data_IF_452488573442
#
_entry.id   IF_452488573442
#
_cell.length_a   1.000
_cell.length_b   1.000
_cell.length_c   1.000
_cell.angle_alpha   90.00
_cell.angle_beta   90.00
_cell.angle_gamma   90.00
#
_symmetry.space_group_name_H-M   'P 1'
#
loop_
_entity.id
_entity.type
_entity.pdbx_description
1 polymer ?
#
# COMPACT_ATOMS: atom_id res chain seq x y z
N UNK A 1 -95.87 -30.22 15.18
CA UNK A 1 -95.74 -28.91 15.56
C UNK A 1 -94.09 -29.26 15.33
N UNK A 2 -93.73 -27.85 14.33
CA UNK A 2 -92.51 -27.63 13.62
C UNK A 2 -91.77 -26.59 14.24
N UNK A 3 -90.61 -27.07 15.28
CA UNK A 3 -90.12 -26.17 15.64
C UNK A 3 -88.96 -25.12 14.20
N UNK A 4 -89.37 -23.67 14.06
CA UNK A 4 -88.44 -23.22 13.12
C UNK A 4 -87.27 -22.64 14.26
N UNK A 5 -86.05 -22.79 13.72
CA UNK A 5 -84.31 -22.40 14.63
C UNK A 5 -84.41 -20.96 14.01
N UNK A 6 -83.98 -20.06 15.14
CA UNK A 6 -83.66 -18.51 14.55
C UNK A 6 -82.57 -18.26 13.80
N UNK A 7 -82.72 -17.67 12.73
CA UNK A 7 -81.61 -17.19 11.44
C UNK A 7 -80.34 -16.29 12.40
N UNK A 8 -80.41 -15.62 13.31
CA UNK A 8 -79.76 -14.62 13.48
C UNK A 8 -78.20 -14.85 14.11
N UNK A 9 -78.10 -16.25 14.55
CA UNK A 9 -76.85 -16.05 15.11
C UNK A 9 -75.58 -16.77 14.55
N UNK A 10 -75.99 -17.00 13.20
CA UNK A 10 -75.43 -17.57 12.29
C UNK A 10 -74.52 -16.70 11.72
N UNK A 11 -74.52 -15.23 11.57
CA UNK A 11 -74.49 -14.81 10.85
C UNK A 11 -73.12 -13.36 11.31
N UNK A 12 -73.16 -13.68 12.46
CA UNK A 12 -71.66 -12.88 13.59
C UNK A 12 -70.50 -13.81 13.59
N UNK A 13 -70.70 -15.19 13.44
CA UNK A 13 -69.44 -16.00 13.83
C UNK A 13 -68.57 -16.00 12.10
N UNK A 14 -69.32 -15.71 11.03
CA UNK A 14 -68.98 -16.00 10.14
C UNK A 14 -67.85 -14.39 9.39
N UNK A 15 -68.36 -13.56 10.19
CA UNK A 15 -67.61 -12.28 9.86
C UNK A 15 -66.29 -11.88 10.77
N UNK A 16 -66.46 -12.29 12.09
CA UNK A 16 -64.84 -12.66 12.79
C UNK A 16 -63.68 -13.73 12.49
N UNK A 17 -64.52 -14.94 11.46
CA UNK A 17 -63.67 -15.83 11.33
C UNK A 17 -62.54 -14.94 9.95
N UNK A 18 -63.59 -14.50 9.28
CA UNK A 18 -62.67 -14.05 7.67
C UNK A 18 -61.28 -12.71 7.98
N UNK A 19 -61.83 -12.08 9.62
CA UNK A 19 -60.47 -11.04 10.41
C UNK A 19 -59.61 -11.58 10.58
N UNK A 20 -59.91 -12.48 11.25
CA UNK A 20 -58.78 -13.23 11.68
C UNK A 20 -57.69 -13.83 10.83
N UNK A 21 -58.56 -14.92 9.38
CA UNK A 21 -57.30 -15.20 8.35
C UNK A 21 -57.09 -14.34 7.68
N UNK A 22 -57.23 -12.92 7.83
CA UNK A 22 -56.54 -11.73 6.86
C UNK A 22 -55.79 -11.27 7.70
N UNK A 23 -55.54 -11.04 8.74
CA UNK A 23 -54.53 -10.62 9.77
C UNK A 23 -53.08 -11.56 9.68
N UNK A 24 -54.17 -13.29 9.74
CA UNK A 24 -52.49 -14.13 9.31
C UNK A 24 -52.08 -14.23 8.27
N UNK A 25 -52.95 -13.83 7.08
CA UNK A 25 -52.24 -13.65 5.77
C UNK A 25 -51.37 -12.43 4.99
N UNK A 26 -51.62 -11.24 6.15
CA UNK A 26 -50.62 -10.58 6.27
C UNK A 26 -49.46 -10.47 6.76
N UNK A 27 -49.84 -11.21 7.80
CA UNK A 27 -48.09 -11.76 8.70
C UNK A 27 -47.27 -12.53 7.89
N UNK A 28 -48.15 -13.77 7.49
CA UNK A 28 -47.27 -14.65 6.59
C UNK A 28 -46.93 -14.18 5.48
N UNK A 29 -47.51 -13.04 4.64
CA UNK A 29 -46.77 -12.02 3.81
C UNK A 29 -45.35 -11.11 4.04
N UNK A 30 -46.15 -10.91 4.97
CA UNK A 30 -44.74 -9.87 5.87
C UNK A 30 -43.23 -10.73 6.08
N UNK A 31 -43.69 -12.12 7.03
CA UNK A 31 -42.69 -12.94 6.60
C UNK A 31 -42.07 -13.22 5.22
N UNK A 32 -42.65 -13.85 4.61
CA UNK A 32 -42.24 -14.34 3.02
C UNK A 32 -41.47 -12.83 2.65
N UNK A 33 -41.77 -11.48 2.80
CA UNK A 33 -41.39 -10.41 2.04
C UNK A 33 -40.01 -10.49 2.99
N UNK A 34 -39.93 -10.42 4.33
CA UNK A 34 -38.67 -10.62 4.87
C UNK A 34 -37.81 -11.74 4.58
N UNK A 35 -38.07 -13.17 3.90
CA UNK A 35 -37.48 -14.06 3.39
C UNK A 35 -36.95 -14.03 2.13
N UNK A 36 -37.57 -13.26 1.57
CA UNK A 36 -37.49 -12.96 0.06
C UNK A 36 -36.30 -11.68 -0.28
N UNK A 37 -36.29 -10.76 0.79
CA UNK A 37 -34.91 -9.80 0.80
C UNK A 37 -33.92 -10.52 0.45
N UNK A 38 -32.83 -10.05 -0.23
CA UNK A 38 -31.56 -10.99 -0.60
C UNK A 38 -30.31 -10.64 0.65
N UNK A 39 -30.15 -10.78 1.56
CA UNK A 39 -29.25 -10.57 2.64
C UNK A 39 -27.91 -10.21 1.70
N UNK A 40 -27.66 -10.42 0.54
CA UNK A 40 -27.23 -9.69 -0.46
C UNK A 40 -27.37 -7.81 -0.35
N UNK A 41 -28.22 -7.56 -0.28
CA UNK A 41 -28.48 -5.90 -0.95
C UNK A 41 -27.71 -4.72 0.09
N UNK A 42 -27.36 -4.88 1.39
CA UNK A 42 -26.47 -4.52 2.09
C UNK A 42 -24.85 -4.74 1.76
N UNK A 43 -25.00 -6.02 1.89
CA UNK A 43 -23.12 -6.90 1.68
C UNK A 43 -23.11 -6.21 0.23
N UNK A 44 -23.70 -6.09 -1.01
CA UNK A 44 -23.56 -5.37 -2.16
C UNK A 44 -23.49 -4.13 -2.48
N UNK A 45 -24.18 -3.64 -1.55
CA UNK A 45 -24.08 -2.26 -1.39
C UNK A 45 -22.66 -1.39 -0.64
N UNK A 46 -22.30 -2.18 -0.20
CA UNK A 46 -20.86 -2.05 1.34
C UNK A 46 -19.87 -2.49 0.05
N UNK A 47 -20.15 -3.44 -0.74
CA UNK A 47 -18.99 -3.86 -1.52
C UNK A 47 -19.01 -3.15 -2.98
N UNK A 48 -20.16 -2.65 -3.84
CA UNK A 48 -20.05 -1.05 -4.23
C UNK A 48 -19.17 -0.03 -3.96
N UNK A 49 -20.10 0.00 -2.51
CA UNK A 49 -19.44 1.60 -1.94
C UNK A 49 -17.49 1.17 -1.37
N UNK A 50 -17.16 0.14 -1.30
CA UNK A 50 -15.84 0.00 -0.62
C UNK A 50 -15.11 -0.26 -2.36
N UNK A 51 -16.03 -0.98 -3.16
CA UNK A 51 -14.77 -1.10 -4.98
C UNK A 51 -14.58 0.45 -4.88
N UNK A 52 -15.59 1.34 -5.01
CA UNK A 52 -15.50 2.68 -5.27
C UNK A 52 -14.60 3.36 -3.94
N UNK A 53 -14.35 3.16 -3.24
CA UNK A 53 -13.10 3.72 -2.79
C UNK A 53 -11.53 3.23 -2.91
N UNK A 54 -11.47 2.30 -3.58
CA UNK A 54 -10.71 1.35 -3.96
C UNK A 54 -10.27 2.50 -5.62
N UNK A 55 -11.32 2.70 -5.75
CA UNK A 55 -11.19 3.15 -7.51
C UNK A 55 -10.80 4.80 -7.19
N UNK A 56 -11.36 5.36 -6.16
CA UNK A 56 -11.07 6.73 -6.29
C UNK A 56 -9.24 6.80 -5.63
N UNK A 57 -8.93 5.83 -5.14
CA UNK A 57 -7.40 5.90 -4.44
C UNK A 57 -6.74 5.65 -5.67
N UNK A 58 -7.21 4.95 -6.72
CA UNK A 58 -6.51 4.70 -8.05
C UNK A 58 -5.96 5.90 -8.38
N UNK A 59 -6.98 6.70 -9.24
CA UNK A 59 -7.01 7.88 -9.56
C UNK A 59 -6.25 8.87 -8.50
N UNK A 60 -6.19 8.62 -7.11
CA UNK A 60 -5.43 9.75 -6.88
C UNK A 60 -3.67 9.16 -6.59
N UNK A 61 -3.81 8.29 -6.86
CA UNK A 61 -2.46 7.27 -6.70
C UNK A 61 -1.78 7.79 -8.30
N UNK A 62 -3.02 7.79 -9.30
CA UNK A 62 -1.54 8.28 -10.49
C UNK A 62 -1.93 9.94 -10.77
N UNK A 63 -2.29 10.50 -10.05
CA UNK A 63 -1.84 12.05 -9.72
C UNK A 63 -0.76 12.03 -9.16
N UNK A 64 -0.77 11.76 -7.70
CA UNK A 64 0.86 11.70 -6.78
C UNK A 64 2.25 10.70 -8.01
N UNK A 65 1.66 9.97 -8.41
CA UNK A 65 2.75 9.15 -9.54
C UNK A 65 3.03 10.09 -10.64
N UNK A 66 2.21 10.96 -11.35
CA UNK A 66 3.10 12.59 -11.99
C UNK A 66 3.88 12.90 -11.15
N UNK A 67 3.74 13.65 -10.31
CA UNK A 67 4.40 14.65 -9.34
C UNK A 67 5.45 13.56 -8.79
N UNK A 68 5.64 12.64 -8.61
CA UNK A 68 7.01 11.35 -8.16
C UNK A 68 7.46 11.71 -9.43
N UNK A 69 6.89 11.38 -10.68
CA UNK A 69 7.72 11.26 -11.95
C UNK A 69 8.39 12.71 -12.72
N UNK A 70 8.24 13.61 -12.07
CA UNK A 70 8.71 15.18 -12.50
C UNK A 70 9.85 15.45 -11.42
N UNK A 71 9.31 15.02 -10.38
CA UNK A 71 10.37 14.90 -9.22
C UNK A 71 11.39 14.11 -10.02
N UNK A 72 11.45 13.28 -10.28
CA UNK A 72 12.65 12.10 -10.79
C UNK A 72 13.25 12.56 -11.97
N UNK A 73 12.77 13.09 -12.62
CA UNK A 73 12.97 13.79 -13.96
C UNK A 73 13.67 14.94 -13.87
N UNK A 74 13.61 15.78 -13.03
CA UNK A 74 14.53 16.87 -12.69
C UNK A 74 15.71 16.40 -11.68
N UNK A 75 15.86 15.16 -11.39
CA UNK A 75 16.83 14.62 -10.24
C UNK A 75 17.67 13.89 -11.20
N UNK A 76 17.21 13.40 -12.43
CA UNK A 76 17.84 13.15 -14.05
C UNK A 76 18.60 13.60 -14.75
N UNK A 77 18.00 15.52 -14.85
CA UNK A 77 18.66 16.40 -15.48
C UNK A 77 19.67 16.97 -14.38
N UNK A 78 19.75 16.82 -13.47
CA UNK A 78 20.88 17.79 -12.29
C UNK A 78 22.34 16.95 -13.25
N UNK A 79 23.33 17.58 -13.46
CA UNK A 79 24.41 17.21 -14.02
C UNK A 79 25.70 17.03 -12.91
N UNK A 80 24.97 17.04 -12.01
CA UNK A 80 26.04 17.07 -10.69
C UNK A 80 25.55 15.35 -10.44
N UNK A 81 26.80 14.39 -10.11
CA UNK A 81 26.31 13.03 -9.69
C UNK A 81 26.61 13.26 -8.11
N UNK A 82 27.25 14.46 -7.19
CA UNK A 82 27.33 14.19 -6.05
C UNK A 82 26.28 14.52 -5.05
N UNK A 83 25.22 15.38 -5.73
CA UNK A 83 24.24 16.22 -5.51
C UNK A 83 23.42 14.99 -5.93
N UNK A 84 23.02 14.40 -6.95
CA UNK A 84 22.24 13.05 -7.08
C UNK A 84 22.19 11.99 -6.07
N UNK A 85 23.78 11.68 -6.04
CA UNK A 85 24.14 10.84 -4.45
C UNK A 85 23.43 11.02 -3.44
N UNK A 86 23.69 12.25 -3.22
CA UNK A 86 23.06 12.96 -1.37
C UNK A 86 21.22 12.78 -1.70
N UNK A 87 20.76 13.57 -2.69
CA UNK A 87 19.28 13.59 -2.73
C UNK A 87 18.95 11.70 -2.46
N UNK A 88 19.47 11.11 -3.98
CA UNK A 88 18.77 9.81 -3.17
C UNK A 88 19.34 9.03 -2.26
N UNK A 89 20.91 9.29 -1.18
CA UNK A 89 20.95 8.77 -0.24
C UNK A 89 19.70 9.60 1.01
N UNK A 90 19.15 10.19 1.08
CA UNK A 90 18.32 11.24 2.11
C UNK A 90 16.79 10.99 1.56
N UNK A 91 16.59 10.68 0.45
CA UNK A 91 15.31 10.09 -0.15
C UNK A 91 14.77 8.80 0.06
N UNK A 92 15.77 7.70 -0.03
CA UNK A 92 16.01 5.72 0.50
C UNK A 92 15.70 6.00 1.93
N UNK A 93 16.83 6.84 2.74
CA UNK A 93 16.46 6.49 3.93
C UNK A 93 15.41 7.40 4.67
N UNK A 94 14.50 8.44 3.98
CA UNK A 94 13.18 8.81 4.16
C UNK A 94 12.07 7.65 3.96
N UNK A 95 12.00 7.66 2.34
CA UNK A 95 11.13 6.18 2.09
C UNK A 95 10.87 5.32 2.49
N UNK A 96 12.26 4.67 2.79
CA UNK A 96 12.35 3.76 3.98
C UNK A 96 11.79 3.47 5.40
N UNK A 97 11.86 4.49 5.88
CA UNK A 97 11.46 5.17 7.40
C UNK A 97 10.12 5.21 7.13
N UNK A 98 9.44 5.58 5.83
CA UNK A 98 7.99 5.95 6.40
C UNK A 98 7.14 5.05 5.80
N UNK A 99 7.81 3.12 5.08
CA UNK A 99 7.74 2.72 5.38
C UNK A 99 7.34 1.21 6.19
N UNK A 100 8.50 1.74 6.96
CA UNK A 100 8.53 0.90 8.31
C UNK A 100 7.60 1.27 9.07
N UNK A 101 7.25 2.70 9.30
CA UNK A 101 6.89 2.96 10.40
C UNK A 101 4.79 2.85 10.02
N UNK A 102 4.65 2.72 8.64
CA UNK A 102 3.23 2.81 7.57
C UNK A 102 3.30 1.01 8.41
N UNK A 103 3.65 0.22 7.55
CA UNK A 103 3.89 -1.22 7.90
C UNK A 103 3.44 -1.63 9.24
N UNK A 104 4.19 -0.93 10.37
CA UNK A 104 3.73 -1.25 11.85
C UNK A 104 2.42 -1.01 11.82
N UNK A 105 2.13 0.17 11.33
CA UNK A 105 0.51 0.75 11.66
C UNK A 105 -0.50 -0.36 11.21
N UNK A 106 -0.15 -0.72 10.04
CA UNK A 106 -1.23 -1.63 9.36
C UNK A 106 -1.04 -3.50 9.45
N UNK A 107 0.12 -3.59 10.31
CA UNK A 107 -0.08 -4.83 10.99
C UNK A 107 -0.73 -5.10 12.51
N UNK A 108 -0.14 -3.82 12.87
CA UNK A 108 -0.81 -3.52 14.22
C UNK A 108 -2.68 -3.66 13.74
N UNK A 109 -3.05 -2.77 13.23
CA UNK A 109 -4.54 -3.08 12.50
C UNK A 109 -5.11 -3.95 11.93
N UNK A 110 -4.38 -5.24 11.67
CA UNK A 110 -4.61 -6.74 11.21
C UNK A 110 -5.59 -6.27 9.85
N UNK A 111 -4.65 -5.23 9.16
CA UNK A 111 -5.53 -4.78 7.91
C UNK A 111 -4.93 -5.85 6.72
N UNK A 112 -5.90 -6.34 5.70
CA UNK A 112 -5.53 -7.21 4.77
C UNK A 112 -5.24 -6.61 3.81
N UNK A 113 -4.10 -6.87 2.71
CA UNK A 113 -3.97 -5.85 1.54
C UNK A 113 -4.92 -6.09 0.24
N UNK A 114 -5.66 -7.40 0.03
CA UNK A 114 -6.76 -7.61 -0.70
C UNK A 114 -8.24 -7.49 0.53
N UNK A 115 -7.82 -6.77 0.90
CA UNK A 115 -9.83 -6.14 1.48
C UNK A 115 -10.06 -4.71 0.88
N UNK A 116 -11.20 -4.32 1.79
CA UNK A 116 -11.74 -3.09 1.47
C UNK A 116 -10.08 -1.95 1.54
N UNK A 117 -10.59 -0.80 1.07
CA UNK A 117 -10.09 0.34 0.88
C UNK A 117 -10.60 0.93 2.19
N UNK A 118 -9.25 0.89 3.07
CA UNK A 118 -9.43 1.51 4.55
C UNK A 118 -10.27 3.02 4.28
N UNK A 119 -11.20 3.07 5.90
CA UNK A 119 -11.49 3.99 5.37
C UNK A 119 -11.47 5.11 7.07
N UNK A 120 -10.85 4.56 7.95
CA UNK A 120 -10.52 5.02 8.77
C UNK A 120 -8.67 6.09 8.50
N UNK A 121 -8.26 7.38 8.78
CA UNK A 121 -7.72 8.09 8.05
C UNK A 121 -6.17 7.29 8.21
N UNK A 122 -6.23 7.32 9.45
CA UNK A 122 -5.03 6.80 9.75
C UNK A 122 -4.19 5.49 9.02
N UNK A 123 -5.29 4.77 9.03
CA UNK A 123 -4.83 3.22 7.87
C UNK A 123 -5.44 3.99 6.89
N UNK A 124 -5.62 4.82 6.22
CA UNK A 124 -5.78 5.37 4.72
C UNK A 124 -4.63 5.99 4.20
N UNK A 125 -3.83 6.46 5.48
CA UNK A 125 -2.66 6.87 5.13
C UNK A 125 -1.22 6.14 5.38
N UNK A 126 -1.33 5.25 6.19
CA UNK A 126 -0.58 3.96 6.21
C UNK A 126 -0.64 3.14 5.09
N UNK A 127 -1.94 2.87 4.67
CA UNK A 127 -1.53 2.18 3.27
C UNK A 127 -1.52 2.98 1.98
N UNK A 128 -1.78 3.83 1.79
CA UNK A 128 -1.43 4.66 0.65
C UNK A 128 0.12 5.39 1.04
N UNK A 129 0.85 5.37 1.98
CA UNK A 129 2.24 5.53 1.85
C UNK A 129 2.62 4.02 1.87
N UNK A 130 2.42 3.25 2.13
CA UNK A 130 2.87 1.60 2.19
C UNK A 130 2.91 1.28 0.35
N UNK A 131 2.14 1.41 -0.75
CA UNK A 131 1.51 1.73 -1.88
C UNK A 131 2.33 2.73 -2.58
N UNK A 132 2.60 4.20 -2.47
CA UNK A 132 3.04 5.16 -3.16
C UNK A 132 4.65 5.29 -3.03
N UNK A 133 5.13 4.49 -1.71
CA UNK A 133 6.43 4.76 -1.42
C UNK A 133 6.86 3.38 -1.87
N UNK A 134 6.33 1.84 -2.27
CA UNK A 134 7.07 0.80 -2.69
C UNK A 134 7.05 1.39 -4.39
N UNK A 135 5.82 1.62 -5.02
CA UNK A 135 6.00 2.24 -6.20
C UNK A 135 7.14 3.15 -6.54
N UNK A 136 7.68 4.28 -5.94
CA UNK A 136 8.46 5.37 -6.09
C UNK A 136 9.78 4.53 -5.56
N UNK A 137 10.04 3.85 -4.75
CA UNK A 137 11.43 3.21 -5.01
C UNK A 137 11.45 1.84 -6.00
N UNK A 138 10.68 1.24 -6.27
CA UNK A 138 10.55 0.87 -7.68
C UNK A 138 11.23 1.94 -9.10
N UNK A 139 10.45 3.19 -9.29
CA UNK A 139 11.02 4.08 -10.35
C UNK A 139 12.32 4.39 -9.99
N UNK A 140 12.96 4.56 -8.56
CA UNK A 140 14.21 5.08 -8.22
C UNK A 140 15.13 4.14 -8.64
N UNK A 141 14.81 2.17 -8.27
CA UNK A 141 15.65 1.34 -8.64
C UNK A 141 16.08 1.21 -10.26
N UNK A 142 14.85 1.25 -10.73
CA UNK A 142 15.04 1.09 -12.23
C UNK A 142 15.67 1.71 -13.32
N UNK A 143 16.06 3.43 -12.81
CA UNK A 143 16.77 4.75 -13.02
C UNK A 143 18.07 4.53 -12.94
N UNK A 144 17.95 4.51 -11.29
CA UNK A 144 19.44 4.43 -10.82
C UNK A 144 19.99 3.43 -10.27
N UNK A 145 19.88 2.13 -10.55
CA UNK A 145 20.20 0.79 -10.45
C UNK A 145 21.98 0.74 -9.50
N UNK A 146 22.88 1.29 -9.88
CA UNK A 146 23.96 1.61 -9.36
C UNK A 146 23.51 2.31 -7.80
N UNK A 147 23.41 3.42 -7.85
CA UNK A 147 22.84 4.12 -6.41
C UNK A 147 22.10 3.33 -5.21
N UNK A 148 21.04 2.29 -5.82
CA UNK A 148 20.20 1.69 -5.13
C UNK A 148 21.15 0.83 -4.37
N UNK A 149 21.48 -0.42 -5.27
CA UNK A 149 22.10 -1.56 -5.21
C UNK A 149 23.70 -0.98 -4.11
N UNK A 150 24.01 0.03 -4.20
CA UNK A 150 25.38 0.78 -2.84
C UNK A 150 24.80 0.60 -1.58
N UNK A 151 23.08 0.84 -1.48
CA UNK A 151 22.68 0.94 -0.28
C UNK A 151 21.79 0.26 0.14
N UNK A 152 21.12 -0.65 -1.06
CA UNK A 152 20.20 -1.75 -0.58
C UNK A 152 20.78 -3.40 -0.13
N UNK A 153 21.87 -3.67 -0.82
CA UNK A 153 22.65 -5.26 -1.01
C UNK A 153 22.77 -5.66 0.39
N UNK A 154 23.33 -4.47 1.00
CA UNK A 154 24.23 -4.26 2.83
C UNK A 154 23.38 -3.79 3.91
N UNK A 155 21.95 -4.01 3.36
CA UNK A 155 21.01 -3.60 4.28
C UNK A 155 19.69 -4.61 4.20
N UNK A 156 19.57 -5.97 4.99
CA UNK A 156 19.16 -7.09 4.91
C UNK A 156 17.60 -6.55 5.62
N UNK A 157 17.39 -4.89 6.56
CA UNK A 157 15.97 -4.74 6.94
C UNK A 157 15.42 -4.14 5.79
N UNK A 158 16.05 -3.14 4.94
CA UNK A 158 15.34 -2.84 3.55
C UNK A 158 15.12 -3.84 2.65
N UNK A 159 16.10 -4.80 2.35
CA UNK A 159 15.64 -6.30 2.11
C UNK A 159 13.89 -6.36 2.16
N UNK A 160 13.99 -7.03 3.37
CA UNK A 160 12.79 -7.55 4.13
C UNK A 160 11.64 -6.49 3.56
N UNK A 161 11.77 -5.34 3.70
CA UNK A 161 10.76 -4.21 4.12
C UNK A 161 10.21 -4.36 2.25
N UNK A 162 10.90 -3.93 1.36
CA UNK A 162 10.51 -4.37 0.08
C UNK A 162 10.00 -5.47 -0.18
N UNK A 163 10.25 -6.58 0.00
CA UNK A 163 10.41 -8.01 -0.21
C UNK A 163 8.61 -7.88 0.05
N UNK A 164 8.24 -7.43 1.28
CA UNK A 164 6.42 -7.46 2.08
C UNK A 164 5.99 -6.16 1.06
N UNK A 165 6.55 -5.08 1.20
CA UNK A 165 5.84 -3.98 0.29
C UNK A 165 5.63 -4.73 -0.89
N UNK A 166 6.10 -4.93 -1.96
CA UNK A 166 5.81 -5.55 -2.70
C UNK A 166 4.73 -7.23 -2.96
N UNK A 167 5.21 -7.72 -1.98
CA UNK A 167 4.13 -8.54 -1.74
C UNK A 167 2.25 -8.18 -1.39
N UNK A 168 2.72 -6.84 -0.37
CA UNK A 168 1.71 -6.50 -0.39
C UNK A 168 0.44 -5.57 -1.60
N UNK A 169 1.88 -5.05 -1.90
CA UNK A 169 0.76 -3.98 -3.27
C UNK A 169 0.23 -4.93 -4.34
N UNK A 170 1.06 -6.24 -4.49
CA UNK A 170 0.51 -7.04 -5.71
C UNK A 170 -0.79 -8.07 -5.11
N UNK A 171 -1.53 -7.53 -3.74
CA UNK A 171 -2.35 -8.18 -3.25
C UNK A 171 -3.68 -7.20 -3.48
N UNK A 172 -3.39 -5.70 -3.71
CA UNK A 172 -4.14 -4.61 -3.05
C UNK A 172 -5.32 -4.49 -4.46
N UNK A 173 -4.58 -4.98 -5.92
CA UNK A 173 -5.33 -4.84 -7.22
C UNK A 173 -4.93 -3.36 -7.43
N UNK A 174 -3.70 -2.68 -7.06
CA UNK A 174 -3.70 -0.91 -7.69
C UNK A 174 -2.70 -1.25 -8.54
N UNK A 175 -2.06 -2.26 -9.14
CA UNK A 175 -1.42 -2.63 -10.32
C UNK A 175 -1.41 -3.39 -11.12
N UNK A 176 -3.32 -3.98 -10.61
CA UNK A 176 -3.37 -5.44 -11.85
C UNK A 176 -3.23 -4.67 -13.13
N UNK A 177 -3.77 -3.31 -13.75
CA UNK A 177 -3.96 -2.82 -15.06
C UNK A 177 -3.13 -1.46 -14.95
N UNK A 178 -3.08 -0.96 -16.23
CA UNK A 178 -2.11 0.63 -16.27
C UNK A 178 -0.85 0.10 -16.53
N UNK A 179 -0.12 1.93 -16.90
CA UNK A 179 1.04 1.72 -17.02
C UNK A 179 2.13 1.64 -15.61
N UNK A 180 1.75 1.16 -14.71
CA UNK A 180 2.58 0.97 -13.53
C UNK A 180 2.47 -0.69 -13.50
N UNK A 181 1.65 -1.55 -14.19
CA UNK A 181 1.46 -2.67 -14.27
C UNK A 181 2.53 -3.88 -13.78
N UNK A 182 3.53 -3.50 -14.68
CA UNK A 182 5.15 -4.24 -14.74
C UNK A 182 5.98 -3.96 -13.35
N UNK A 183 5.47 -2.48 -13.03
CA UNK A 183 6.55 -1.74 -12.33
C UNK A 183 7.26 -2.60 -11.42
N UNK A 184 6.61 -3.65 -9.77
CA UNK A 184 6.80 -4.10 -9.27
C UNK A 184 7.00 -5.74 -10.12
N UNK A 185 7.11 -6.09 -10.83
CA UNK A 185 8.13 -7.18 -11.42
C UNK A 185 9.31 -6.56 -12.04
N UNK A 186 9.16 -5.63 -12.45
CA UNK A 186 10.53 -5.05 -13.13
C UNK A 186 11.55 -4.37 -11.71
N UNK A 187 11.28 -3.97 -10.57
CA UNK A 187 12.05 -3.85 -9.73
C UNK A 187 12.59 -4.89 -9.28
N UNK A 188 11.32 -6.10 -9.24
CA UNK A 188 11.87 -7.30 -8.26
C UNK A 188 13.05 -8.05 -8.49
N UNK A 189 13.06 -8.04 -10.29
CA UNK A 189 14.09 -8.43 -10.62
C UNK A 189 15.25 -7.43 -10.88
N UNK A 190 15.17 -6.38 -11.14
CA UNK A 190 16.14 -5.53 -11.01
C UNK A 190 16.55 -5.77 -9.88
N UNK A 191 16.24 -5.89 -8.52
CA UNK A 191 16.56 -5.99 -6.95
C UNK A 191 17.50 -7.73 -6.99
N UNK A 192 16.94 -8.56 -8.31
CA UNK A 192 17.01 -9.89 -7.66
C UNK A 192 16.77 -10.44 -6.61
N UNK A 193 15.49 -9.77 -6.24
CA UNK A 193 14.31 -10.72 -5.20
C UNK A 193 13.45 -11.95 -6.13
N UNK A 194 12.75 -11.66 -7.45
CA UNK A 194 12.66 -12.56 -8.63
C UNK A 194 13.71 -12.61 -9.31
N UNK A 195 13.76 -14.02 -9.85
CA UNK A 195 14.01 -15.12 -10.91
C UNK A 195 14.53 -13.79 -11.81
N UNK A 196 15.31 -13.45 -12.57
CA UNK A 196 15.18 -12.92 -13.95
C UNK A 196 14.98 -13.28 -15.81
N UNK A 197 14.13 -12.52 -15.88
CA UNK A 197 13.37 -13.27 -17.30
C UNK A 197 14.52 -13.29 -17.78
N UNK A 198 14.56 -14.26 -19.26
CA UNK A 198 15.69 -14.50 -20.34
C UNK A 198 15.56 -13.01 -20.74
N UNK A 199 14.71 -12.69 -21.13
CA UNK A 199 14.23 -11.58 -21.89
C UNK A 199 14.56 -9.96 -21.04
N UNK A 200 14.70 -10.02 -19.65
CA UNK A 200 14.88 -9.20 -18.57
C UNK A 200 15.67 -7.62 -19.93
N UNK A 201 14.94 -6.91 -19.72
CA UNK A 201 15.86 -5.42 -19.83
C UNK A 201 15.20 -4.81 -19.00
N UNK A 202 15.63 -3.93 -18.07
CA UNK A 202 15.39 -2.96 -17.64
C UNK A 202 15.20 -1.46 -18.30
N UNK A 203 14.08 -1.00 -18.71
CA UNK A 203 13.62 -0.59 -19.71
C UNK A 203 14.62 1.08 -19.73
N UNK A 204 14.87 1.65 -18.54
CA UNK A 204 15.32 2.66 -18.35
C UNK A 204 17.06 2.60 -18.36
N UNK A 205 17.90 1.61 -18.64
CA UNK A 205 19.17 1.08 -18.94
C UNK A 205 19.17 1.73 -20.32
N UNK A 206 18.96 2.45 -20.74
CA UNK A 206 19.81 3.22 -22.54
C UNK A 206 21.23 2.40 -22.91
N UNK A 207 21.46 1.96 -23.73
CA UNK A 207 22.39 1.66 -24.32
C UNK A 207 24.19 2.63 -24.12
N UNK A 208 23.36 3.93 -23.69
CA UNK A 208 23.90 5.18 -23.61
C UNK A 208 24.71 4.97 -22.06
N UNK A 209 25.88 4.50 -22.41
CA UNK A 209 27.06 4.73 -21.47
C UNK A 209 27.76 6.54 -21.32
N UNK A 210 26.32 7.17 -21.89
CA UNK A 210 27.10 8.86 -22.28
C UNK A 210 26.01 9.93 -21.21
N UNK A 211 25.14 9.41 -20.79
CA UNK A 211 23.90 9.90 -20.04
C UNK A 211 24.45 9.96 -18.36
N UNK A 212 25.16 8.75 -18.32
CA UNK A 212 25.53 8.60 -16.86
C UNK A 212 26.89 8.63 -17.09
N UNK A 213 27.73 9.59 -15.77
CA UNK A 213 28.98 9.33 -16.12
C UNK A 213 30.19 7.62 -15.65
N UNK A 214 31.02 7.74 -16.16
CA UNK A 214 31.57 6.57 -16.42
C UNK A 214 31.34 5.62 -14.81
N UNK A 215 31.39 4.37 -14.89
CA UNK A 215 31.31 3.56 -13.75
C UNK A 215 32.55 3.98 -12.94
N UNK A 216 33.44 4.71 -13.17
CA UNK A 216 34.63 5.12 -12.50
C UNK A 216 34.33 6.81 -12.18
N UNK A 217 33.62 7.55 -12.57
CA UNK A 217 33.75 9.17 -11.95
C UNK A 217 32.34 8.52 -10.90
N UNK A 218 31.44 7.63 -11.03
CA UNK A 218 30.44 7.00 -10.14
C UNK A 218 31.23 6.78 -8.75
N UNK A 219 31.86 5.45 -8.87
CA UNK A 219 32.70 5.06 -8.00
C UNK A 219 33.40 6.00 -7.51
N UNK A 220 34.01 6.92 -7.81
CA UNK A 220 34.90 8.00 -7.36
C UNK A 220 33.83 9.20 -6.37
N UNK A 221 32.77 9.76 -6.60
CA UNK A 221 31.85 10.23 -6.10
C UNK A 221 31.93 9.52 -4.54
N UNK A 222 31.31 8.33 -5.17
CA UNK A 222 30.89 7.25 -3.50
C UNK A 222 32.47 7.08 -2.40
N UNK A 223 33.38 6.77 -3.68
CA UNK A 223 34.58 7.30 -2.14
C UNK A 223 34.48 8.51 -1.51
N UNK A 224 34.30 9.60 -2.42
CA UNK A 224 34.96 10.88 -1.68
C UNK A 224 33.19 11.09 -1.01
N UNK A 225 32.50 10.90 -0.83
CA UNK A 225 31.46 10.89 0.31
C UNK A 225 31.63 10.22 1.10
N UNK A 226 31.94 9.16 1.28
CA UNK A 226 31.74 8.09 2.18
C UNK A 226 33.28 8.67 3.53
N UNK A 227 34.25 8.91 2.40
CA UNK A 227 35.66 9.43 3.04
C UNK A 227 35.03 10.83 3.89
N UNK A 228 34.01 11.84 3.33
CA UNK A 228 33.46 12.79 3.56
C UNK A 228 32.78 12.43 5.42
N UNK A 229 32.05 11.40 5.12
CA UNK A 229 30.91 10.98 6.23
C UNK A 229 32.06 10.63 7.23
N UNK A 230 32.56 9.79 7.13
CA UNK A 230 33.49 9.10 7.80
C UNK A 230 34.06 10.29 8.83
N UNK A 231 34.72 11.30 8.45
CA UNK A 231 35.23 12.52 8.81
C UNK A 231 34.00 13.22 9.64
N UNK A 232 33.00 12.91 9.37
CA UNK A 232 32.01 14.17 9.92
C UNK A 232 31.44 13.15 11.15
N UNK A 233 31.27 12.12 10.96
CA UNK A 233 30.83 10.93 11.72
C UNK A 233 32.16 11.32 13.12
N UNK A 234 33.44 11.02 12.70
CA UNK A 234 34.52 10.91 13.49
C UNK A 234 34.54 12.41 14.61
N UNK A 235 34.26 13.42 13.73
CA UNK A 235 33.87 14.93 14.43
C UNK A 235 33.07 14.79 15.29
N UNK A 236 31.42 14.41 15.30
CA UNK A 236 30.35 14.24 15.87
C UNK A 236 30.56 13.30 16.96
N UNK A 237 31.56 12.32 17.12
CA UNK A 237 31.88 11.37 18.25
C UNK A 237 33.05 12.26 19.06
N UNK A 238 34.14 13.24 18.38
CA UNK A 238 34.90 13.80 19.68
C UNK A 238 34.02 15.23 20.04
N UNK A 239 33.15 15.81 19.60
CA UNK A 239 31.97 16.41 20.41
C UNK A 239 31.23 15.65 21.49
N UNK A 240 31.29 14.60 21.25
CA UNK A 240 30.25 14.20 21.78
C UNK A 240 30.92 13.48 23.75
N UNK A 241 32.63 14.15 23.68
CA UNK A 241 33.37 14.01 24.72
C UNK A 241 33.19 12.45 25.47
N UNK A 242 33.90 12.34 26.25
CA UNK A 242 34.83 10.75 26.95
C UNK A 242 32.69 10.18 27.84
N UNK A 243 32.46 9.54 27.24
CA UNK A 243 31.38 8.61 27.99
C UNK A 243 31.90 7.76 29.28
N UNK A 244 32.12 8.66 30.66
CA UNK A 244 31.89 7.66 31.72
C UNK A 244 31.17 6.55 31.53
N UNK A 245 31.69 5.52 31.23
CA UNK A 245 30.79 3.98 31.75
C UNK A 245 31.37 4.00 33.26
N UNK A 246 30.42 3.98 34.32
CA UNK A 246 30.35 4.03 35.66
C UNK A 246 30.59 2.81 35.63
N UNK A 247 31.60 1.65 35.69
CA UNK A 247 32.34 0.49 36.21
C UNK A 247 31.86 0.90 37.75
N UNK A 248 30.75 0.00 38.29
CA UNK A 248 30.65 0.04 39.56
C UNK A 248 31.44 -0.97 40.46
N UNK A 249 32.28 -1.17 41.19
CA UNK A 249 33.45 -2.09 41.47
C UNK A 249 33.56 -1.23 43.27
N UNK A 250 32.30 -1.42 43.72
CA UNK A 250 32.13 -1.01 45.55
C UNK A 250 31.45 -2.39 45.99
N UNK A 251 32.14 -3.62 46.26
CA UNK A 251 32.37 -4.36 47.71
C UNK A 251 31.20 -4.67 48.58
#
# INVERSE_FOLDING_TARGET
>A
MIQLGDPSTAVCEQGMAAVASTMDFLWICLILLAVVLPEGSLADLEKQRMGSGLEIYKKLFEVKRKDQMNALKNLIELNDINQQYKIIDIMLKGLFKVLEDSRAVLIAADVPPDGPFPQDEKLKDAYSHVVENTAFFGDVVLRFPKIVHHYFDRNSNWNNLIRWGIGFCNLTGVFEQGPHSQLLGLMAQELGISEKSPNYRNPFKADHSEFFPSADTFQKALREEEKRRRKEEKRKEIRKGPRISRSQSEL
#
